data_IF_635816153966
#
_entry.id   IF_635816153966
#
_cell.length_a   1.000
_cell.length_b   1.000
_cell.length_c   1.000
_cell.angle_alpha   90.00
_cell.angle_beta   90.00
_cell.angle_gamma   90.00
#
_symmetry.space_group_name_H-M   'P 1'
#
loop_
_entity.id
_entity.type
_entity.pdbx_description
1 polymer ?
#
# COMPACT_ATOMS: atom_id res chain seq x y z
N UNK A 1 -2.29 -0.08 33.43
CA UNK A 1 -2.99 0.46 32.55
C UNK A 1 -1.99 0.83 31.23
N UNK A 2 -1.98 0.12 29.76
CA UNK A 2 -0.75 0.35 28.82
C UNK A 2 -1.89 1.38 28.51
N UNK A 3 -0.35 2.30 28.10
CA UNK A 3 -0.47 3.86 27.29
C UNK A 3 -0.90 3.57 25.84
N UNK A 4 -1.97 3.94 25.15
CA UNK A 4 -2.16 4.11 24.04
C UNK A 4 -0.50 4.29 23.33
N UNK A 5 -0.16 3.32 22.59
CA UNK A 5 0.81 4.05 21.77
C UNK A 5 0.90 4.82 20.93
N UNK A 6 2.20 6.38 21.45
CA UNK A 6 2.19 7.25 20.94
C UNK A 6 2.53 7.73 19.59
N UNK A 7 1.19 8.09 18.98
CA UNK A 7 1.11 8.16 17.57
C UNK A 7 2.76 8.83 16.94
N UNK A 8 3.35 8.03 15.92
CA UNK A 8 4.82 8.58 15.97
C UNK A 8 4.75 9.24 14.15
N UNK A 9 4.00 10.61 14.99
CA UNK A 9 3.80 11.68 13.66
C UNK A 9 5.06 12.22 12.70
N UNK A 10 6.74 11.42 13.57
CA UNK A 10 7.32 12.17 12.65
C UNK A 10 7.89 11.68 11.42
N UNK A 11 7.03 10.45 11.04
CA UNK A 11 6.98 9.24 10.07
C UNK A 11 6.30 9.81 9.17
N UNK A 12 7.04 10.23 7.93
CA UNK A 12 6.89 10.75 6.54
C UNK A 12 6.55 9.89 5.75
N UNK A 13 7.52 8.93 5.58
CA UNK A 13 7.74 8.10 4.37
C UNK A 13 7.57 6.67 5.37
N UNK A 14 6.15 5.47 4.42
CA UNK A 14 6.62 4.15 5.07
C UNK A 14 6.62 3.31 4.03
N UNK A 15 7.56 2.43 4.03
CA UNK A 15 7.86 1.38 2.90
C UNK A 15 7.20 0.12 3.84
N UNK A 16 6.62 -0.59 2.87
CA UNK A 16 5.64 -2.25 3.30
C UNK A 16 6.66 -3.00 2.41
N UNK A 17 7.52 -3.99 2.54
CA UNK A 17 8.36 -4.28 1.84
C UNK A 17 8.36 -5.70 1.99
N UNK A 18 8.39 -6.15 2.94
CA UNK A 18 8.22 -7.93 3.31
C UNK A 18 7.09 -8.59 4.03
N UNK A 19 6.65 -8.48 2.96
CA UNK A 19 4.98 -9.29 3.17
C UNK A 19 3.68 -8.61 2.30
N UNK A 20 3.15 -9.06 1.76
CA UNK A 20 1.89 -8.59 0.84
C UNK A 20 0.97 -8.02 1.73
N UNK A 21 0.72 -7.23 2.03
CA UNK A 21 -0.34 -6.47 3.37
C UNK A 21 -1.26 -6.51 2.47
N UNK A 22 -2.80 -6.69 3.22
CA UNK A 22 -4.05 -6.70 3.05
C UNK A 22 -4.26 -5.55 3.48
N UNK A 23 -5.40 -5.35 2.77
CA UNK A 23 -5.51 -3.02 3.25
C UNK A 23 -5.98 -3.06 4.48
N UNK A 24 -6.57 -4.21 5.30
CA UNK A 24 -6.90 -4.08 6.70
C UNK A 24 -5.37 -3.72 7.18
N UNK A 25 -4.24 -4.64 6.99
CA UNK A 25 -3.09 -4.28 7.67
C UNK A 25 -2.45 -3.14 7.46
N UNK A 26 -2.57 -2.80 6.20
CA UNK A 26 -1.95 -0.90 6.06
C UNK A 26 -2.96 0.29 6.47
N UNK A 27 -3.75 -0.02 6.10
CA UNK A 27 -5.07 0.40 7.02
C UNK A 27 -4.24 1.21 8.89
N UNK A 28 -4.28 -0.33 9.31
CA UNK A 28 -3.85 -0.19 11.02
C UNK A 28 -2.56 0.15 10.93
N UNK A 29 -1.69 -0.31 10.10
CA UNK A 29 -0.04 0.56 9.62
C UNK A 29 -0.46 1.87 10.34
N UNK A 30 -1.12 2.43 8.58
CA UNK A 30 -1.39 4.23 8.83
C UNK A 30 -2.05 4.60 9.92
N UNK A 31 -2.69 4.17 10.47
CA UNK A 31 -3.41 4.38 12.08
C UNK A 31 -2.06 5.15 13.31
N UNK A 32 -1.22 4.10 13.09
CA UNK A 32 0.08 4.42 14.13
C UNK A 32 1.20 5.65 13.43
N UNK A 33 0.89 6.10 11.76
CA UNK A 33 1.90 7.52 11.75
C UNK A 33 0.76 8.16 10.58
N UNK A 34 0.08 9.02 11.87
CA UNK A 34 -0.64 9.53 11.11
C UNK A 34 -0.66 10.37 9.96
N UNK A 35 0.88 11.12 9.65
CA UNK A 35 1.55 11.98 8.83
C UNK A 35 2.48 11.45 7.57
N UNK A 36 1.89 10.14 7.06
CA UNK A 36 2.58 9.56 5.97
C UNK A 36 2.32 10.40 5.04
N UNK A 37 3.41 11.04 3.78
CA UNK A 37 3.02 11.80 2.88
C UNK A 37 3.47 10.82 2.22
N UNK A 38 4.45 9.39 1.76
CA UNK A 38 4.71 8.61 1.47
C UNK A 38 4.80 7.28 1.22
N UNK A 39 3.76 6.41 0.59
CA UNK A 39 3.55 5.01 0.85
C UNK A 39 4.25 4.17 -0.46
N UNK A 40 5.11 3.25 -0.16
CA UNK A 40 5.81 2.35 -0.72
C UNK A 40 5.21 1.16 -0.70
N UNK A 41 4.30 0.13 -1.24
CA UNK A 41 4.18 -1.15 -0.97
C UNK A 41 4.69 -2.27 -1.96
N UNK A 42 5.13 -3.25 -1.87
CA UNK A 42 5.24 -4.21 -2.17
C UNK A 42 4.93 -5.39 -2.66
N UNK A 43 4.14 -5.45 -3.05
CA UNK A 43 3.09 -6.98 -3.54
C UNK A 43 2.02 -6.65 -3.31
N UNK A 44 0.99 -6.32 -3.56
CA UNK A 44 -0.58 -6.14 -2.47
C UNK A 44 -1.57 -8.00 -2.72
N UNK A 45 -2.47 -8.06 -1.92
CA UNK A 45 -3.43 -9.13 -1.81
C UNK A 45 -4.59 -8.35 -0.93
N UNK A 46 -5.89 -9.18 -1.14
CA UNK A 46 -7.05 -8.34 -1.03
C UNK A 46 -7.53 -9.85 -0.07
N UNK A 47 -7.88 -9.24 0.99
CA UNK A 47 -9.28 -10.24 1.25
C UNK A 47 -10.15 -9.23 1.65
N UNK A 48 -11.34 -9.54 1.10
CA UNK A 48 -12.90 -9.32 1.06
C UNK A 48 -12.95 -8.65 2.50
N UNK A 49 -13.18 -7.92 3.76
CA UNK A 49 -13.23 -7.19 4.30
C UNK A 49 -14.44 -5.99 4.75
N UNK A 50 -14.83 -5.77 5.86
CA UNK A 50 -15.75 -4.62 5.89
C UNK A 50 -14.66 -3.92 7.02
N UNK A 51 -14.19 -2.91 6.27
CA UNK A 51 -13.42 -2.23 7.13
C UNK A 51 -13.99 -0.98 7.93
N UNK A 52 -14.04 -0.89 9.30
CA UNK A 52 -14.66 0.20 10.15
C UNK A 52 -13.39 1.19 9.75
N UNK A 53 -13.95 2.62 9.17
CA UNK A 53 -12.51 3.22 8.64
C UNK A 53 -12.95 4.87 9.22
N UNK A 54 -12.57 4.45 11.05
CA UNK A 54 -12.46 5.56 11.67
C UNK A 54 -11.69 6.76 11.17
N UNK A 55 -11.83 7.68 10.61
CA UNK A 55 -10.75 9.03 10.31
C UNK A 55 -9.19 8.87 10.88
N UNK A 56 -8.71 8.25 9.61
CA UNK A 56 -7.13 7.81 8.88
C UNK A 56 -6.75 9.35 8.52
N UNK A 57 -5.96 10.26 9.81
CA UNK A 57 -5.70 11.10 9.44
C UNK A 57 -4.34 11.55 7.92
N UNK A 58 -3.77 10.34 8.19
CA UNK A 58 -2.83 10.69 7.04
C UNK A 58 -3.59 11.16 5.57
N UNK A 59 -4.41 9.69 5.49
CA UNK A 59 -5.40 10.26 4.33
C UNK A 59 -6.15 11.49 3.75
N UNK A 60 -6.99 11.89 4.82
CA UNK A 60 -7.58 13.31 4.63
C UNK A 60 -6.49 14.41 4.55
N UNK A 61 -5.34 14.22 5.59
CA UNK A 61 -4.40 15.24 5.47
C UNK A 61 -2.83 15.35 4.37
N UNK A 62 -2.23 14.33 4.47
CA UNK A 62 -1.01 14.23 4.12
C UNK A 62 -0.34 13.24 3.25
N UNK A 63 -1.27 11.99 2.61
CA UNK A 63 -0.87 11.00 2.15
C UNK A 63 -0.77 11.65 0.24
N UNK A 64 0.36 11.81 0.51
CA UNK A 64 -0.01 12.73 -1.29
C UNK A 64 0.60 11.37 -2.70
N UNK A 65 1.62 10.54 -2.14
CA UNK A 65 2.23 9.28 -2.82
C UNK A 65 1.58 8.31 -2.00
N UNK A 66 2.07 7.09 -3.40
CA UNK A 66 1.61 6.00 -3.17
C UNK A 66 2.59 4.79 -4.62
N UNK A 67 3.52 4.27 -3.92
CA UNK A 67 4.04 3.55 -5.08
C UNK A 67 3.81 2.28 -5.22
N UNK A 68 3.10 1.34 -5.84
CA UNK A 68 2.38 -0.24 -5.91
C UNK A 68 3.17 -0.87 -6.79
N UNK A 69 4.45 -1.75 -6.03
CA UNK A 69 5.60 -2.73 -6.42
C UNK A 69 5.26 -4.02 -7.13
N UNK A 70 5.64 -4.67 -8.12
CA UNK A 70 4.85 -6.04 -8.25
C UNK A 70 3.39 -6.08 -9.36
N UNK A 71 3.08 -4.37 -9.35
CA UNK A 71 1.45 -4.76 -9.69
C UNK A 71 1.85 -5.39 -11.16
N UNK A 72 0.94 -6.14 -10.98
CA UNK A 72 -0.01 -7.35 -11.94
C UNK A 72 -1.16 -7.42 -13.02
N UNK A 73 -1.65 -5.93 -12.36
CA UNK A 73 -3.06 -5.41 -13.34
C UNK A 73 -4.33 -6.32 -12.51
N UNK A 74 -4.46 -7.31 -11.88
CA UNK A 74 -5.37 -8.05 -11.51
C UNK A 74 -6.63 -7.05 -10.82
N UNK A 75 -7.67 -7.36 -10.38
CA UNK A 75 -8.80 -7.00 -9.85
C UNK A 75 -8.66 -6.43 -8.77
N UNK A 76 -8.20 -7.74 -7.78
CA UNK A 76 -7.48 -7.46 -6.54
C UNK A 76 -6.90 -5.98 -6.50
N UNK A 77 -5.71 -5.94 -7.26
CA UNK A 77 -4.64 -5.05 -7.22
C UNK A 77 -5.31 -3.99 -7.55
N UNK A 78 -5.70 -4.23 -8.43
CA UNK A 78 -7.55 -2.26 -9.05
C UNK A 78 -7.65 -2.35 -7.63
N UNK A 79 -8.66 -3.28 -7.19
CA UNK A 79 -9.74 -2.41 -6.09
C UNK A 79 -8.98 -2.01 -4.60
N UNK A 80 -7.75 -2.52 -4.43
CA UNK A 80 -6.44 -1.89 -3.55
C UNK A 80 -6.41 -0.16 -3.82
N UNK A 81 -6.11 -0.31 -5.07
CA UNK A 81 -5.76 1.33 -5.07
C UNK A 81 -6.86 1.95 -5.35
N UNK A 82 -8.02 1.35 -6.08
CA UNK A 82 -9.07 2.18 -5.95
C UNK A 82 -9.69 2.89 -4.43
N UNK A 83 -9.35 1.81 -3.86
CA UNK A 83 -9.74 2.11 -1.96
C UNK A 83 -8.85 4.07 -2.12
N UNK A 84 -7.69 3.77 -2.15
CA UNK A 84 -6.91 5.37 -1.98
C UNK A 84 -7.23 6.36 -2.52
N UNK A 85 -7.55 5.77 -4.03
CA UNK A 85 -8.61 7.35 -4.92
C UNK A 85 -9.02 7.89 -4.17
N UNK A 86 -10.37 6.50 -3.70
CA UNK A 86 -11.81 7.32 -3.06
C UNK A 86 -11.50 7.82 -2.22
N UNK A 87 -10.72 7.69 -1.05
CA UNK A 87 -10.72 8.16 0.92
C UNK A 87 -9.17 8.80 0.63
N UNK A 88 -8.12 9.04 -0.25
CA UNK A 88 -7.00 9.97 0.17
C UNK A 88 -7.51 11.24 -0.69
N UNK A 89 -7.71 12.21 -0.26
CA UNK A 89 -7.83 13.80 -0.18
C UNK A 89 -7.54 14.37 -1.04
N UNK A 90 -5.76 14.60 -0.43
CA UNK A 90 -4.68 15.30 -1.27
C UNK A 90 -3.59 14.46 -1.45
N UNK A 91 -4.53 12.96 -2.38
CA UNK A 91 -3.73 12.07 -3.10
C UNK A 91 -3.46 13.00 -4.34
N UNK A 92 -1.98 12.97 -4.33
CA UNK A 92 -1.48 13.93 -5.99
C UNK A 92 -1.10 12.59 -7.05
N UNK A 93 -0.60 11.28 -6.73
CA UNK A 93 -0.46 10.05 -7.59
C UNK A 93 0.02 8.94 -6.68
N UNK A 94 -0.65 7.74 -7.86
CA UNK A 94 -0.38 6.35 -7.29
C UNK A 94 0.69 6.14 -8.84
N UNK A 95 1.85 5.78 -8.49
CA UNK A 95 2.46 4.68 -8.91
C UNK A 95 2.60 3.33 -9.41
N UNK A 96 2.38 2.84 -10.44
CA UNK A 96 1.93 0.90 -10.86
C UNK A 96 3.47 0.88 -11.26
N UNK A 97 4.26 0.03 -10.74
CA UNK A 97 5.66 -0.54 -10.99
C UNK A 97 5.19 -2.15 -11.37
N UNK A 98 5.53 -2.35 -12.54
CA UNK A 98 4.86 -3.91 -12.73
C UNK A 98 6.12 -4.39 -12.15
N UNK A 99 6.00 -6.05 -12.86
CA UNK A 99 6.94 -6.91 -12.48
C UNK A 99 7.58 -6.88 -13.66
N UNK A 100 8.76 -6.96 -13.86
CA UNK A 100 9.77 -7.20 -14.89
C UNK A 100 9.15 -8.42 -15.02
N UNK A 101 8.65 -9.57 -15.91
CA UNK A 101 9.07 -10.71 -16.42
C UNK A 101 10.54 -10.71 -16.82
N UNK A 102 10.91 -11.94 -15.39
CA UNK A 102 12.19 -12.30 -15.98
C UNK A 102 11.68 -12.89 -17.01
N UNK A 103 12.01 -13.03 -18.35
CA UNK A 103 11.70 -13.71 -19.89
C UNK A 103 13.14 -14.68 -19.55
N UNK A 104 12.84 -15.94 -18.45
CA UNK A 104 13.47 -16.90 -18.59
C UNK A 104 13.60 -17.32 -20.06
N UNK A 105 14.58 -16.66 -20.87
CA UNK A 105 15.67 -18.04 -21.68
C UNK A 105 15.22 -19.25 -21.51
N UNK A 106 14.33 -20.00 -21.61
CA UNK A 106 14.56 -21.00 -21.62
C UNK A 106 15.43 -21.82 -22.83
N UNK A 107 16.89 -21.68 -22.66
CA UNK A 107 17.76 -22.19 -22.98
C UNK A 107 17.68 -23.41 -23.82
N UNK A 108 17.52 -23.66 -24.99
CA UNK A 108 16.66 -24.77 -25.91
C UNK A 108 17.66 -25.76 -25.46
N UNK A 109 17.54 -26.90 -24.31
CA UNK A 109 18.35 -28.01 -24.37
C UNK A 109 17.00 -29.62 -24.80
N UNK A 110 17.27 -29.46 -26.32
CA UNK A 110 15.99 -30.47 -26.46
C UNK A 110 17.29 -30.69 -28.09
N UNK A 111 18.72 -30.99 -28.02
CA UNK A 111 19.86 -31.51 -28.65
C UNK A 111 20.46 -32.66 -27.77
#
# INVERSE_FOLDING_TARGET
>A
MLGLPSSMRSVKILALTESCPSLVSVINILKCFPCVENLYIEKTKQHAVVLDLDRIECLDHHLKKIMLKGYRGNKIELEFAKFFVLNAKVLEVIMFRAHRNEWRINDGSYL
#
